data_IF_802422896079
#
_entry.id   IF_802422896079
#
_cell.length_a   1.000
_cell.length_b   1.000
_cell.length_c   1.000
_cell.angle_alpha   90.00
_cell.angle_beta   90.00
_cell.angle_gamma   90.00
#
_symmetry.space_group_name_H-M   'P 1'
#
loop_
_entity.id
_entity.type
_entity.pdbx_description
1 polymer ?
#
# COMPACT_ATOMS: atom_id res chain seq x y z
N UNK A 1 -0.52 16.03 -21.04
CA UNK A 1 -0.90 15.86 -21.75
C UNK A 1 -0.75 14.56 -23.21
N UNK A 2 -1.67 14.42 -24.08
CA UNK A 2 -1.32 13.68 -25.39
C UNK A 2 -0.04 13.94 -26.01
N UNK A 3 0.57 12.76 -26.02
CA UNK A 3 1.79 12.13 -26.56
C UNK A 3 3.12 12.64 -25.57
N UNK A 4 2.71 12.85 -24.38
CA UNK A 4 3.95 13.08 -23.26
C UNK A 4 4.23 11.88 -22.95
N UNK A 5 5.33 12.09 -22.00
CA UNK A 5 5.96 10.31 -21.26
C UNK A 5 4.71 9.57 -20.52
N UNK A 6 3.83 10.22 -19.98
CA UNK A 6 2.71 9.51 -19.06
C UNK A 6 1.77 9.23 -19.99
N UNK A 7 1.33 9.90 -21.18
CA UNK A 7 0.72 9.27 -21.87
C UNK A 7 0.77 8.18 -22.83
N UNK A 8 2.58 7.85 -23.18
CA UNK A 8 3.06 7.14 -23.67
C UNK A 8 3.58 6.12 -23.37
N UNK A 9 2.96 5.83 -21.60
CA UNK A 9 3.00 4.64 -20.61
C UNK A 9 2.02 4.14 -20.27
N UNK A 10 0.96 4.80 -20.97
CA UNK A 10 -0.53 4.46 -20.46
C UNK A 10 -0.91 4.91 -18.75
N UNK A 11 -0.47 5.77 -18.54
CA UNK A 11 -0.98 6.91 -17.47
C UNK A 11 -2.44 6.87 -17.11
N UNK A 12 -2.79 6.76 -16.14
CA UNK A 12 -4.34 7.44 -16.01
C UNK A 12 -4.66 8.59 -16.63
N UNK A 13 -5.79 8.80 -17.41
CA UNK A 13 -6.29 9.84 -18.12
C UNK A 13 -7.33 10.73 -17.47
N UNK A 14 -7.29 10.70 -16.25
CA UNK A 14 -8.45 11.49 -15.44
C UNK A 14 -7.79 12.90 -15.78
N UNK A 15 -7.25 13.53 -15.66
CA UNK A 15 -6.32 14.72 -15.95
C UNK A 15 -6.67 15.22 -17.51
N UNK A 16 -7.03 14.63 -18.17
CA UNK A 16 -7.11 14.54 -19.84
C UNK A 16 -9.08 15.23 -19.65
N UNK A 17 -9.64 14.44 -19.02
CA UNK A 17 -11.06 14.83 -18.85
C UNK A 17 -11.55 13.55 -18.93
N UNK A 18 -11.22 12.29 -18.43
CA UNK A 18 -11.64 10.85 -18.95
C UNK A 18 -13.01 10.63 -17.66
N UNK A 19 -14.44 10.51 -18.46
CA UNK A 19 -15.53 10.20 -17.45
C UNK A 19 -15.70 9.17 -17.41
N UNK A 20 -15.20 8.44 -17.22
CA UNK A 20 -14.76 6.92 -16.57
C UNK A 20 -15.80 6.88 -15.09
N UNK A 21 -14.73 7.57 -14.53
CA UNK A 21 -15.64 7.35 -12.79
C UNK A 21 -17.15 7.91 -12.18
N UNK A 22 -18.05 8.85 -13.19
CA UNK A 22 -19.02 8.50 -13.65
C UNK A 22 -19.95 8.07 -14.76
N UNK A 23 -19.07 6.86 -15.29
CA UNK A 23 -19.91 6.47 -16.07
C UNK A 23 -20.36 4.78 -16.08
N UNK A 24 -21.18 4.39 -16.51
CA UNK A 24 -21.77 3.11 -16.21
C UNK A 24 -21.50 2.26 -17.60
N UNK A 25 -20.84 1.58 -17.56
CA UNK A 25 -20.89 0.94 -19.37
C UNK A 25 -19.50 -0.21 -18.78
N UNK A 26 -19.56 -1.25 -19.24
CA UNK A 26 -18.59 -2.39 -19.55
C UNK A 26 -17.25 -2.32 -20.70
N UNK A 27 -16.90 -0.97 -21.23
CA UNK A 27 -16.10 -1.20 -21.60
C UNK A 27 -14.86 -1.59 -21.36
N UNK A 28 -14.19 -1.24 -20.12
CA UNK A 28 -12.88 -1.95 -19.68
C UNK A 28 -12.96 -3.37 -19.27
N UNK A 29 -13.88 -3.85 -19.12
CA UNK A 29 -13.49 -5.31 -19.29
C UNK A 29 -14.19 -5.86 -21.19
N UNK A 30 -15.26 -5.93 -21.43
CA UNK A 30 -15.71 -6.43 -22.56
C UNK A 30 -14.66 -5.98 -24.11
N UNK A 31 -14.36 -4.72 -24.04
CA UNK A 31 -13.60 -3.95 -24.91
C UNK A 31 -14.60 -3.88 -26.08
N UNK A 32 -14.40 -3.69 -26.92
CA UNK A 32 -14.86 -3.84 -28.02
C UNK A 32 -14.50 -4.41 -29.31
N UNK A 33 -15.27 -5.19 -30.39
CA UNK A 33 -14.71 -6.19 -31.70
C UNK A 33 -14.20 -7.17 -31.11
N UNK A 34 -14.41 -7.53 -29.76
CA UNK A 34 -13.65 -8.52 -29.92
C UNK A 34 -11.79 -8.65 -29.78
N UNK A 35 -11.66 -7.35 -29.57
CA UNK A 35 -10.09 -7.09 -29.74
C UNK A 35 -9.54 -6.70 -28.08
N UNK A 36 -8.76 -7.54 -27.74
CA UNK A 36 -7.92 -6.65 -26.26
C UNK A 36 -7.85 -5.17 -26.52
N UNK A 37 -7.64 -4.38 -25.63
CA UNK A 37 -7.42 -3.23 -25.10
C UNK A 37 -7.72 -2.51 -26.32
N UNK A 38 -8.86 -3.16 -27.23
CA UNK A 38 -10.00 -1.74 -28.29
C UNK A 38 -11.06 -1.13 -27.38
N UNK A 39 -10.85 -0.04 -26.54
CA UNK A 39 -11.39 0.73 -25.97
C UNK A 39 -11.41 1.75 -25.82
N UNK A 40 -11.63 3.10 -25.27
CA UNK A 40 -10.76 4.64 -25.46
C UNK A 40 -10.31 4.81 -24.58
N UNK A 41 -10.23 4.36 -23.65
CA UNK A 41 -8.74 4.85 -22.63
C UNK A 41 -8.19 3.77 -23.17
N UNK A 42 -7.80 2.59 -23.51
CA UNK A 42 -7.12 1.49 -24.36
C UNK A 42 -6.11 2.25 -24.97
N UNK A 43 -6.57 2.65 -25.81
CA UNK A 43 -6.26 3.33 -26.92
C UNK A 43 -5.60 4.74 -26.95
N UNK A 44 -5.45 5.09 -25.63
CA UNK A 44 -4.92 6.04 -25.64
C UNK A 44 -5.98 7.69 -25.11
N UNK A 45 -7.55 7.30 -25.62
CA UNK A 45 -8.74 8.64 -25.55
C UNK A 45 -8.97 8.60 -24.03
N UNK A 46 -9.56 9.82 -23.67
CA UNK A 46 -10.54 9.29 -22.40
C UNK A 46 -12.10 9.57 -22.74
N UNK A 47 -12.73 8.22 -21.79
CA UNK A 47 -13.69 8.16 -22.12
C UNK A 47 -14.81 9.86 -21.79
N UNK A 48 -15.32 9.31 -23.05
CA UNK A 48 -16.51 10.48 -23.39
C UNK A 48 -18.17 10.73 -22.61
N UNK A 49 -18.42 9.17 -21.85
CA UNK A 49 -19.29 9.57 -20.98
C UNK A 49 -20.64 8.82 -21.89
N UNK A 50 -20.54 8.02 -22.78
CA UNK A 50 -21.69 8.01 -23.99
C UNK A 50 -22.62 7.32 -23.44
N UNK A 51 -22.63 6.53 -22.74
CA UNK A 51 -23.92 5.75 -21.96
C UNK A 51 -24.69 6.62 -20.86
N UNK A 52 -24.13 8.00 -20.21
CA UNK A 52 -24.88 8.89 -19.65
C UNK A 52 -25.03 10.02 -20.11
N UNK A 53 -26.66 9.70 -19.39
CA UNK A 53 -27.49 10.66 -20.14
C UNK A 53 -26.87 12.61 -19.64
N UNK A 54 -26.24 12.55 -18.58
CA UNK A 54 -25.85 13.79 -18.05
C UNK A 54 -24.36 14.01 -18.25
N UNK A 55 -23.55 13.37 -19.04
CA UNK A 55 -22.40 13.46 -19.53
C UNK A 55 -22.10 13.80 -20.90
N UNK A 56 -22.75 13.01 -21.99
CA UNK A 56 -22.86 12.96 -23.19
C UNK A 56 -23.32 14.35 -23.77
N UNK A 57 -22.26 15.22 -24.56
CA UNK A 57 -22.49 16.21 -25.11
C UNK A 57 -23.34 17.49 -24.22
N UNK A 58 -22.91 17.27 -22.71
CA UNK A 58 -23.58 18.37 -21.96
C UNK A 58 -22.08 18.39 -20.87
N UNK A 59 -20.95 17.96 -20.41
CA UNK A 59 -19.97 18.16 -19.82
C UNK A 59 -18.82 18.38 -21.37
N UNK A 60 -17.86 19.36 -21.19
CA UNK A 60 -16.70 19.57 -21.91
C UNK A 60 -15.56 18.69 -21.97
N UNK A 61 -15.36 17.96 -22.81
CA UNK A 61 -14.42 16.43 -23.22
C UNK A 61 -12.96 16.80 -22.29
N UNK A 62 -13.03 17.35 -22.28
CA UNK A 62 -11.12 17.83 -20.99
C UNK A 62 -11.54 18.40 -19.90
N UNK A 63 -12.90 18.71 -19.45
CA UNK A 63 -13.19 19.02 -18.00
C UNK A 63 -13.14 17.19 -17.19
N UNK A 64 -13.04 18.02 -15.66
CA UNK A 64 -12.74 16.62 -15.05
C UNK A 64 -14.24 16.40 -14.10
N UNK A 65 -14.66 15.35 -14.34
CA UNK A 65 -15.34 14.89 -12.97
C UNK A 65 -15.47 14.93 -12.01
N UNK A 66 -16.13 14.74 -10.84
CA UNK A 66 -15.59 14.32 -9.25
C UNK A 66 -15.72 13.38 -9.45
N UNK A 67 -15.00 11.97 -8.90
CA UNK A 67 -14.49 11.18 -8.14
C UNK A 67 -15.61 10.89 -6.99
N UNK A 68 -16.64 9.76 -7.03
CA UNK A 68 -17.14 9.58 -5.89
C UNK A 68 -16.37 9.09 -5.01
N UNK A 69 -16.14 9.02 -3.72
CA UNK A 69 -15.47 8.46 -2.55
C UNK A 69 -14.24 8.37 -3.13
N UNK A 70 -13.28 9.23 -3.15
CA UNK A 70 -11.73 9.32 -3.41
C UNK A 70 -11.08 8.20 -2.45
N UNK A 71 -11.28 7.73 -1.42
CA UNK A 71 -11.01 7.22 -0.22
C UNK A 71 -11.87 5.90 -0.14
N UNK A 72 -10.79 4.93 0.43
CA UNK A 72 -11.86 3.74 0.63
C UNK A 72 -13.20 4.11 1.95
N UNK A 73 -14.17 3.62 2.04
CA UNK A 73 -15.19 3.74 3.36
C UNK A 73 -14.34 3.48 4.39
N UNK A 74 -14.41 4.70 5.57
CA UNK A 74 -14.00 4.53 6.76
C UNK A 74 -14.50 3.41 7.46
N UNK A 75 -15.66 2.57 7.02
CA UNK A 75 -16.15 1.71 7.73
C UNK A 75 -15.16 0.16 8.17
N UNK A 76 -14.14 0.46 6.67
CA UNK A 76 -13.12 -0.79 6.51
C UNK A 76 -12.24 -0.25 7.66
N UNK A 77 -11.44 -1.63 8.22
CA UNK A 77 -10.38 -1.60 9.08
C UNK A 77 -9.13 -0.71 8.47
N UNK A 78 -8.15 -0.01 9.48
CA UNK A 78 -7.06 0.63 8.22
C UNK A 78 -6.49 -0.23 8.02
N UNK A 79 -5.83 -0.02 6.64
CA UNK A 79 -4.80 -1.33 6.22
C UNK A 79 -3.56 -1.38 6.94
N UNK A 80 -3.01 -0.25 8.02
CA UNK A 80 -1.87 -0.24 8.55
C UNK A 80 -2.44 -1.18 9.97
N UNK A 81 -2.42 -2.31 10.38
CA UNK A 81 -2.25 -2.71 11.56
C UNK A 81 -1.92 -1.69 13.14
N UNK A 82 -2.30 -1.37 14.17
CA UNK A 82 -1.55 -0.88 15.12
C UNK A 82 -0.60 -1.71 15.65
N UNK A 83 0.74 -1.52 15.18
CA UNK A 83 2.35 -2.33 15.68
C UNK A 83 2.34 -2.11 17.35
N UNK A 84 2.16 -2.77 17.88
CA UNK A 84 2.20 -2.83 19.62
C UNK A 84 4.05 -2.14 19.34
N UNK A 85 4.37 -1.43 19.65
CA UNK A 85 5.86 -0.86 20.56
C UNK A 85 6.09 -0.97 21.52
N UNK A 86 7.20 -1.94 21.85
CA UNK A 86 7.94 -2.08 22.71
C UNK A 86 8.53 -0.96 23.39
N UNK A 87 8.40 -0.79 24.37
CA UNK A 87 8.99 0.42 25.31
C UNK A 87 10.56 0.19 25.00
N UNK A 88 11.24 1.23 24.98
CA UNK A 88 12.44 0.71 25.05
C UNK A 88 13.34 0.70 26.41
N UNK A 89 12.53 0.76 27.68
CA UNK A 89 12.47 0.77 29.19
C UNK A 89 12.27 -0.77 28.89
N UNK A 90 11.35 -1.36 29.00
CA UNK A 90 10.86 -2.82 29.09
C UNK A 90 11.86 -3.81 28.27
N UNK A 91 12.80 -3.42 26.78
CA UNK A 91 13.59 -3.51 26.23
C UNK A 91 15.02 -3.90 27.41
N UNK A 92 15.18 -2.80 28.09
CA UNK A 92 16.44 -2.03 29.08
C UNK A 92 16.35 -2.95 30.21
N UNK A 93 15.43 -3.21 30.89
CA UNK A 93 14.94 -3.84 31.85
C UNK A 93 14.90 -5.34 31.86
N UNK A 94 14.19 -5.97 30.95
CA UNK A 94 14.40 -7.50 30.33
C UNK A 94 15.75 -7.65 29.87
N UNK A 95 17.05 -6.87 29.17
CA UNK A 95 17.96 -7.31 29.06
C UNK A 95 19.06 -6.97 30.21
N UNK A 96 18.97 -6.20 31.31
CA UNK A 96 19.59 -5.95 32.21
C UNK A 96 19.27 -7.01 33.32
N UNK A 97 17.99 -7.54 33.58
CA UNK A 97 18.00 -8.70 34.31
C UNK A 97 18.22 -9.92 33.73
N UNK A 98 18.44 -10.42 32.39
CA UNK A 98 19.01 -11.70 32.16
C UNK A 98 20.38 -11.61 32.02
N UNK A 99 20.94 -10.50 31.50
CA UNK A 99 22.72 -10.06 31.59
C UNK A 99 22.98 -10.74 33.06
N UNK A 100 21.91 -10.20 34.19
CA UNK A 100 22.46 -10.54 35.71
C UNK A 100 22.44 -11.71 36.07
N UNK A 101 21.66 -12.37 35.58
CA UNK A 101 21.38 -13.50 35.69
C UNK A 101 22.47 -14.51 35.19
N UNK A 102 22.85 -14.51 33.80
CA UNK A 102 23.65 -15.06 33.27
C UNK A 102 25.24 -15.02 33.35
N UNK A 103 25.29 -13.60 34.01
CA UNK A 103 27.11 -13.07 34.89
C UNK A 103 27.21 -13.76 35.77
N UNK A 104 25.94 -14.10 36.84
CA UNK A 104 25.96 -14.97 38.64
C UNK A 104 26.06 -16.22 38.09
N UNK A 105 25.30 -16.90 37.11
CA UNK A 105 25.74 -18.46 37.05
C UNK A 105 27.39 -18.11 36.34
N UNK A 106 27.87 -17.33 35.20
CA UNK A 106 29.26 -17.69 35.20
C UNK A 106 30.60 -17.74 36.21
N UNK A 107 29.89 -16.73 37.22
CA UNK A 107 30.79 -16.59 38.36
C UNK A 107 30.76 -17.75 39.48
N UNK A 108 29.51 -18.45 39.72
CA UNK A 108 29.19 -19.61 40.19
C UNK A 108 30.25 -20.70 39.71
N UNK A 109 29.98 -21.39 38.49
CA UNK A 109 30.81 -21.89 37.47
C UNK A 109 32.29 -21.97 37.43
N UNK A 110 32.53 -20.87 37.69
CA UNK A 110 33.86 -20.60 38.03
C UNK A 110 34.79 -20.61 39.30
N UNK A 111 33.62 -20.44 40.16
CA UNK A 111 34.01 -20.99 41.65
C UNK A 111 34.37 -22.33 42.05
N UNK A 112 33.37 -23.09 41.34
CA UNK A 112 33.46 -24.22 41.47
C UNK A 112 34.75 -25.19 41.13
N UNK A 113 34.83 -24.48 39.74
CA UNK A 113 36.08 -24.72 38.98
C UNK A 113 37.63 -24.80 39.77
N UNK A 114 37.37 -23.46 40.76
CA UNK A 114 38.57 -22.81 41.55
C UNK A 114 38.88 -24.10 42.93
N UNK A 115 37.72 -23.85 43.36
CA UNK A 115 37.45 -24.92 44.82
C UNK A 115 38.05 -26.14 43.93
N UNK A 116 37.53 -27.17 43.28
CA UNK A 116 38.53 -28.61 42.35
C UNK A 116 39.59 -28.43 42.16
N UNK A 117 40.10 -27.05 41.67
CA UNK A 117 41.51 -27.42 41.84
C UNK A 117 42.38 -27.01 42.80
N UNK A 118 41.95 -26.39 43.57
CA UNK A 118 42.42 -26.14 45.10
C UNK A 118 42.80 -27.33 46.21
N UNK A 119 41.22 -28.79 45.88
CA UNK A 119 41.62 -29.31 46.68
C UNK A 119 42.21 -30.89 45.91
N UNK A 120 43.05 -30.44 45.16
CA UNK A 120 44.07 -31.60 44.19
C UNK A 120 45.70 -31.29 44.33
N UNK A 121 45.74 -30.33 44.76
CA UNK A 121 46.79 -29.61 45.53
C UNK A 121 47.17 -29.65 46.64
#
# INVERSE_FOLDING_TARGET
EYGDAGHREGWCLYRLGCKGPATHANCSVNHFNEVVGAWPIGLGHPCFGCTEQALAFRVPLHDTVPIDRPTPPDTYPPIHAEQGKVSPVATGVAGLVGGAVVGAAWMAAKKLGEDETKSKN
#
